data_IF_811387499941
#
_entry.id   IF_811387499941
#
_cell.length_a   1.000
_cell.length_b   1.000
_cell.length_c   1.000
_cell.angle_alpha   90.00
_cell.angle_beta   90.00
_cell.angle_gamma   90.00
#
_symmetry.space_group_name_H-M   'P 1'
#
loop_
_entity.id
_entity.type
_entity.pdbx_description
1 polymer ?
#
# COMPACT_ATOMS: atom_id res chain seq x y z
N UNK A 1 -2.67 10.67 11.41
CA UNK A 1 -1.93 9.93 10.00
C UNK A 1 -2.06 8.82 9.72
N UNK A 2 -2.52 7.69 11.00
CA UNK A 2 -2.96 6.24 10.88
C UNK A 2 -4.40 6.15 10.28
N UNK A 3 -5.25 7.64 10.22
CA UNK A 3 -6.50 7.38 9.42
C UNK A 3 -6.36 7.75 7.99
N UNK A 4 -5.15 8.15 7.82
CA UNK A 4 -4.99 8.23 5.96
C UNK A 4 -3.77 7.35 5.65
N UNK A 5 -3.60 5.63 6.31
CA UNK A 5 -2.57 4.79 6.20
C UNK A 5 -1.82 3.72 7.14
N UNK A 6 -1.43 3.26 6.71
CA UNK A 6 -0.41 2.74 7.76
C UNK A 6 1.25 2.74 7.66
N UNK A 7 1.26 2.70 9.13
CA UNK A 7 2.92 3.73 9.22
C UNK A 7 3.74 2.98 10.26
N UNK A 8 4.84 2.58 9.71
CA UNK A 8 6.16 2.12 10.86
C UNK A 8 6.12 3.16 11.99
N UNK A 9 6.83 2.25 13.11
CA UNK A 9 7.68 4.01 13.72
C UNK A 9 8.15 4.93 13.58
N UNK A 10 9.29 3.84 12.81
CA UNK A 10 10.32 5.19 11.62
C UNK A 10 9.68 6.21 10.95
N UNK A 11 8.44 5.41 10.10
CA UNK A 11 8.09 6.22 9.29
C UNK A 11 7.17 7.80 10.32
N UNK A 12 6.66 7.38 11.38
CA UNK A 12 5.78 8.16 12.01
C UNK A 12 6.55 9.04 13.17
N UNK A 13 7.87 8.75 12.97
CA UNK A 13 8.89 9.67 13.62
C UNK A 13 9.59 10.54 12.71
N UNK A 14 9.66 10.08 11.23
CA UNK A 14 9.85 11.12 10.61
C UNK A 14 9.07 11.89 10.11
N UNK A 15 7.99 11.58 9.78
CA UNK A 15 6.87 12.58 9.65
C UNK A 15 6.25 13.73 10.74
N UNK A 16 6.46 12.97 12.06
CA UNK A 16 6.20 14.07 13.72
C UNK A 16 7.16 14.56 13.86
N UNK A 17 8.29 14.41 13.02
CA UNK A 17 9.90 15.09 14.10
C UNK A 17 10.26 14.62 15.35
N UNK A 18 9.90 13.64 15.97
CA UNK A 18 9.47 13.62 16.98
C UNK A 18 10.45 12.41 17.29
N UNK A 19 10.99 12.17 18.53
CA UNK A 19 11.88 11.08 19.16
C UNK A 19 10.86 9.98 19.30
N UNK A 20 11.46 8.69 18.90
CA UNK A 20 10.95 7.06 18.63
C UNK A 20 10.66 7.20 20.12
N UNK A 21 10.98 7.66 21.17
CA UNK A 21 10.47 6.88 22.20
C UNK A 21 9.41 7.48 22.61
N UNK A 22 9.27 9.17 22.53
CA UNK A 22 8.03 9.64 22.21
C UNK A 22 6.52 8.62 21.59
N UNK A 23 7.27 9.01 20.34
CA UNK A 23 6.23 8.57 19.22
C UNK A 23 5.96 6.67 19.36
N UNK A 24 6.44 5.95 20.22
CA UNK A 24 6.00 5.06 20.56
C UNK A 24 5.39 4.74 21.19
N UNK A 25 5.67 5.51 22.91
CA UNK A 25 4.86 5.77 23.66
C UNK A 25 3.56 6.30 23.40
N UNK A 26 3.12 6.85 22.54
CA UNK A 26 1.54 7.36 22.16
C UNK A 26 1.02 6.64 21.66
N UNK A 27 2.06 5.65 20.25
CA UNK A 27 1.16 5.01 19.63
C UNK A 27 0.47 3.62 20.69
N UNK A 28 1.51 3.71 21.94
CA UNK A 28 0.70 2.43 22.89
C UNK A 28 -0.06 2.98 23.14
N UNK A 29 -0.42 4.09 23.69
CA UNK A 29 -1.53 4.35 24.01
C UNK A 29 -2.65 4.72 23.40
N UNK A 30 -2.34 4.94 21.95
CA UNK A 30 -3.49 4.70 21.43
C UNK A 30 -3.71 3.37 20.94
N UNK A 31 -3.20 2.55 21.09
CA UNK A 31 -2.97 1.01 20.76
C UNK A 31 -4.15 0.44 22.19
N UNK A 32 -3.62 1.02 23.21
CA UNK A 32 -4.55 0.31 24.79
C UNK A 32 -5.79 0.95 24.26
N UNK A 33 -5.74 2.35 24.35
CA UNK A 33 -7.35 2.97 24.27
C UNK A 33 -8.18 2.38 22.84
N UNK A 34 -7.20 1.81 21.96
CA UNK A 34 -8.33 1.00 20.81
C UNK A 34 -8.29 1.52 19.59
N UNK A 35 -7.70 3.04 19.70
CA UNK A 35 -8.06 4.14 18.51
C UNK A 35 -6.85 3.49 17.03
N UNK A 36 -5.91 2.67 17.74
CA UNK A 36 -5.12 2.24 16.65
C UNK A 36 -4.88 0.39 16.99
N UNK A 37 -4.61 -0.01 15.90
CA UNK A 37 -4.25 -1.36 15.72
C UNK A 37 -2.96 -1.64 15.49
N UNK A 38 -2.05 -2.15 15.56
CA UNK A 38 -0.75 -2.69 15.24
C UNK A 38 -1.27 -4.04 14.38
N UNK A 39 -0.24 -3.92 13.38
CA UNK A 39 -0.14 -5.37 12.71
C UNK A 39 1.14 -5.41 11.75
N UNK A 40 1.54 -6.90 12.58
CA UNK A 40 2.98 -7.96 12.10
C UNK A 40 3.45 -7.93 11.33
N UNK A 41 3.80 -7.50 10.04
CA UNK A 41 4.28 -8.46 8.92
C UNK A 41 5.70 -8.25 8.80
N UNK A 42 6.31 -9.89 8.91
CA UNK A 42 7.68 -10.00 9.40
C UNK A 42 8.45 -9.71 10.42
N UNK A 43 9.11 -9.08 10.17
CA UNK A 43 10.06 -8.11 10.86
C UNK A 43 9.46 -6.98 11.22
N UNK A 44 8.58 -6.40 10.43
CA UNK A 44 7.77 -4.76 10.51
C UNK A 44 6.81 -4.99 11.65
N UNK A 45 6.22 -3.77 12.18
CA UNK A 45 5.27 -3.16 12.82
C UNK A 45 4.82 -2.20 12.36
N UNK A 46 3.50 -2.19 11.74
CA UNK A 46 3.24 -1.20 11.24
C UNK A 46 1.97 -0.68 12.21
N UNK A 47 1.08 0.48 11.84
CA UNK A 47 0.00 0.94 13.19
C UNK A 47 -0.79 1.67 11.72
N UNK A 48 -2.33 1.60 11.91
CA UNK A 48 -3.04 1.94 11.22
C UNK A 48 -4.37 2.08 12.83
N UNK A 49 -5.23 3.16 11.75
CA UNK A 49 -6.35 3.39 12.72
C UNK A 49 -7.32 1.88 13.00
N UNK A 50 -7.96 1.41 13.99
CA UNK A 50 -8.62 0.40 14.24
C UNK A 50 -9.88 0.23 13.37
N UNK A 51 -9.91 -0.89 12.97
CA UNK A 51 -10.76 -1.40 11.71
C UNK A 51 -12.59 -1.65 12.54
N UNK A 52 -12.40 -1.75 13.85
CA UNK A 52 -14.19 -1.54 14.44
C UNK A 52 -14.84 0.05 14.13
N UNK A 53 -16.31 -0.47 13.93
CA UNK A 53 -17.03 0.57 13.79
C UNK A 53 -17.01 2.04 15.19
N UNK A 54 -17.25 1.29 15.46
CA UNK A 54 -17.08 2.20 17.10
C UNK A 54 -15.58 3.41 17.46
N UNK A 55 -14.76 2.08 17.21
CA UNK A 55 -13.45 3.05 17.11
C UNK A 55 -13.35 4.02 16.18
N UNK A 56 -13.27 3.52 15.05
CA UNK A 56 -13.16 4.43 13.65
C UNK A 56 -14.45 5.96 14.06
N UNK A 57 -15.79 5.58 14.50
CA UNK A 57 -16.54 6.81 14.98
C UNK A 57 -15.97 7.37 15.74
N UNK A 58 -15.01 6.82 16.97
CA UNK A 58 -14.63 7.79 18.14
C UNK A 58 -13.55 8.43 17.54
N UNK A 59 -12.93 7.89 16.63
CA UNK A 59 -11.58 8.42 16.21
C UNK A 59 -12.06 10.26 15.63
N UNK A 60 -12.89 9.41 14.71
CA UNK A 60 -13.54 10.58 14.00
C UNK A 60 -14.06 11.98 14.11
N UNK A 61 -14.68 11.68 14.93
CA UNK A 61 -14.93 12.79 16.32
C UNK A 61 -14.16 13.69 16.83
N UNK A 62 -12.85 13.36 16.82
CA UNK A 62 -11.40 13.57 17.84
C UNK A 62 -11.13 14.33 16.61
N UNK A 63 -10.89 13.78 15.36
CA UNK A 63 -9.97 14.15 14.45
C UNK A 63 -11.05 15.52 13.79
N UNK A 64 -12.18 15.47 14.11
CA UNK A 64 -13.22 16.86 13.15
C UNK A 64 -13.25 18.06 14.72
N UNK A 65 -12.37 17.84 15.79
CA UNK A 65 -12.09 18.54 16.96
C UNK A 65 -11.40 19.59 16.43
N UNK A 66 -10.00 19.24 15.67
CA UNK A 66 -8.65 19.46 15.38
C UNK A 66 -9.02 20.81 14.22
N UNK A 67 -8.60 21.68 14.74
CA UNK A 67 -8.42 23.20 14.52
C UNK A 67 -8.10 23.27 12.55
N UNK A 68 -9.18 23.67 11.84
CA UNK A 68 -8.61 23.60 10.07
C UNK A 68 -7.51 24.85 9.78
N UNK A 69 -6.43 24.10 9.11
CA UNK A 69 -5.37 24.97 8.90
C UNK A 69 -4.60 25.00 9.96
N UNK A 70 -4.34 24.49 11.27
CA UNK A 70 -2.97 24.18 11.92
C UNK A 70 -1.72 24.17 11.02
N UNK A 71 -0.68 25.33 11.59
CA UNK A 71 0.12 25.10 10.65
C UNK A 71 1.30 23.64 10.64
N UNK A 72 1.29 23.38 12.12
CA UNK A 72 1.86 22.10 12.70
C UNK A 72 1.80 20.96 11.97
N UNK A 73 0.06 20.27 11.61
CA UNK A 73 -0.70 19.89 10.97
C UNK A 73 -0.22 19.34 9.42
N UNK A 74 -0.52 20.78 8.84
CA UNK A 74 -0.13 21.34 7.68
C UNK A 74 1.31 20.81 7.23
N UNK A 75 2.27 21.00 8.19
CA UNK A 75 3.61 20.50 7.95
C UNK A 75 3.84 18.87 7.85
N UNK A 76 2.98 18.30 8.63
CA UNK A 76 2.73 16.81 9.54
C UNK A 76 2.59 16.28 7.85
N UNK A 77 1.41 16.96 7.23
CA UNK A 77 0.67 16.25 5.60
C UNK A 77 1.61 16.31 4.71
N UNK A 78 2.64 17.59 4.86
CA UNK A 78 3.59 17.48 3.57
C UNK A 78 4.83 16.41 3.63
N UNK A 79 5.12 16.04 5.03
CA UNK A 79 6.14 15.09 5.30
C UNK A 79 5.17 13.65 4.95
N UNK A 80 4.23 13.55 5.20
CA UNK A 80 3.57 12.51 5.21
C UNK A 80 3.50 11.98 3.62
N UNK A 81 3.57 13.08 2.47
CA UNK A 81 3.16 13.06 1.21
C UNK A 81 4.39 12.36 0.78
N UNK A 82 5.46 12.82 1.38
CA UNK A 82 7.40 12.55 0.75
C UNK A 82 7.31 11.31 1.65
N UNK A 83 7.06 11.00 2.27
CA UNK A 83 7.01 9.62 3.18
C UNK A 83 6.53 8.68 1.81
N UNK A 84 5.17 9.00 1.26
CA UNK A 84 4.38 7.98 0.52
C UNK A 84 5.29 8.18 -0.70
N UNK A 85 5.81 9.04 -0.94
CA UNK A 85 6.40 9.02 -2.50
C UNK A 85 7.80 8.37 -2.06
N UNK A 86 8.57 8.44 -1.31
CA UNK A 86 9.98 8.04 -1.34
C UNK A 86 9.62 6.59 -1.28
N UNK A 87 8.45 5.77 -0.13
CA UNK A 87 7.84 4.37 -0.82
C UNK A 87 7.78 3.94 -1.70
N UNK A 88 6.63 4.72 -3.05
CA UNK A 88 6.55 4.47 -3.91
C UNK A 88 7.74 4.15 -5.21
N UNK A 89 8.40 5.17 -5.13
CA UNK A 89 9.97 5.08 -6.00
C UNK A 89 10.95 3.95 -5.50
N UNK A 90 10.91 3.37 -3.90
CA UNK A 90 11.84 2.07 -3.55
C UNK A 90 10.87 0.73 -4.26
N UNK A 91 9.64 0.56 -4.33
CA UNK A 91 9.26 0.09 -4.70
C UNK A 91 9.20 -0.04 -6.30
N UNK A 92 8.56 0.73 -6.91
CA UNK A 92 9.10 0.91 -8.48
C UNK A 92 10.70 0.65 -8.96
N UNK A 93 11.86 1.02 -8.40
CA UNK A 93 12.68 0.87 -8.16
C UNK A 93 13.41 -0.80 -8.04
N UNK A 94 12.76 -1.66 -7.10
CA UNK A 94 12.90 -2.23 -6.37
C UNK A 94 12.16 -3.58 -7.96
N UNK A 95 11.03 -3.05 -8.42
CA UNK A 95 10.25 -3.60 -9.64
C UNK A 95 10.82 -3.53 -10.94
N UNK A 96 11.82 -2.20 -11.40
CA UNK A 96 12.64 -2.02 -12.05
C UNK A 96 13.79 -3.36 -11.85
N UNK A 97 14.79 -3.42 -11.24
CA UNK A 97 15.62 -3.97 -10.64
C UNK A 97 15.27 -5.47 -10.91
N UNK A 98 14.09 -6.23 -10.72
CA UNK A 98 13.65 -7.56 -10.64
C UNK A 98 13.10 -7.86 -12.04
N UNK A 99 12.19 -7.12 -12.69
CA UNK A 99 11.75 -6.82 -13.94
C UNK A 99 12.63 -7.75 -15.36
N UNK A 100 13.81 -7.52 -15.00
CA UNK A 100 14.79 -8.33 -15.76
C UNK A 100 14.91 -9.81 -15.98
N UNK A 101 15.05 -10.07 -14.27
CA UNK A 101 14.93 -11.64 -13.89
C UNK A 101 14.13 -12.10 -14.12
N UNK A 102 12.41 -11.02 -14.06
CA UNK A 102 11.51 -12.03 -13.78
C UNK A 102 11.00 -13.47 -14.76
N UNK A 103 10.80 -12.60 -16.20
CA UNK A 103 11.25 -14.12 -17.07
C UNK A 103 11.83 -15.36 -16.83
N UNK A 104 13.14 -15.34 -16.43
CA UNK A 104 13.73 -16.33 -15.82
C UNK A 104 13.24 -16.84 -14.50
N UNK A 105 12.62 -16.21 -13.51
CA UNK A 105 12.26 -16.57 -12.37
C UNK A 105 11.12 -17.55 -12.61
N UNK A 106 9.60 -16.52 -13.35
CA UNK A 106 8.89 -17.25 -13.79
C UNK A 106 8.93 -18.42 -14.51
N UNK A 107 9.89 -18.74 -15.74
CA UNK A 107 9.56 -19.81 -16.43
C UNK A 107 10.29 -20.97 -15.35
N UNK A 108 11.37 -20.73 -13.97
CA UNK A 108 11.30 -22.20 -13.29
C UNK A 108 10.55 -22.54 -12.46
N UNK A 109 9.39 -21.45 -12.30
CA UNK A 109 7.99 -22.26 -11.63
C UNK A 109 7.00 -22.27 -12.62
N UNK A 110 6.63 -22.09 -13.25
CA UNK A 110 5.52 -22.29 -14.53
C UNK A 110 5.91 -22.04 -15.85
N UNK A 111 5.17 -23.21 -16.57
CA UNK A 111 5.52 -23.65 -17.48
C UNK A 111 4.44 -22.35 -18.16
N UNK A 112 5.13 -21.71 -19.62
CA UNK A 112 4.09 -20.67 -19.75
C UNK A 112 2.86 -20.43 -20.59
N UNK A 113 2.57 -22.08 -20.93
CA UNK A 113 1.28 -22.04 -21.87
C UNK A 113 -0.05 -22.15 -21.07
N UNK A 114 0.70 -23.16 -19.56
CA UNK A 114 -0.81 -24.18 -18.82
C UNK A 114 -1.67 -22.85 -18.61
N UNK A 115 -1.22 -21.53 -17.91
CA UNK A 115 -1.86 -20.68 -16.80
C UNK A 115 -2.53 -19.59 -17.55
N UNK A 116 -2.28 -19.17 -18.90
CA UNK A 116 -2.51 -18.01 -19.97
C UNK A 116 -4.11 -18.74 -20.27
N UNK A 117 -3.75 -20.07 -21.01
CA UNK A 117 -4.61 -20.94 -21.40
C UNK A 117 -5.89 -21.48 -20.17
N UNK A 118 -5.73 -21.53 -19.30
CA UNK A 118 -6.32 -21.92 -17.73
C UNK A 118 -7.07 -19.86 -17.79
N UNK A 119 -6.88 -19.14 -17.70
CA UNK A 119 -6.96 -17.76 -17.14
C UNK A 119 -8.23 -17.84 -18.72
N UNK A 120 -7.66 -17.56 -19.78
CA UNK A 120 -8.68 -17.57 -21.10
C UNK A 120 -9.78 -18.53 -20.91
N UNK A 121 -10.01 -19.36 -20.20
CA UNK A 121 -10.55 -20.94 -20.46
C UNK A 121 -11.73 -20.05 -19.41
N UNK A 122 -10.96 -19.72 -18.16
CA UNK A 122 -12.00 -19.32 -17.23
C UNK A 122 -12.80 -17.60 -17.44
N UNK A 123 -12.65 -16.82 -18.14
CA UNK A 123 -12.91 -15.87 -18.50
C UNK A 123 -13.89 -16.35 -19.50
N UNK A 124 -13.90 -16.80 -20.95
CA UNK A 124 -14.58 -17.52 -21.76
C UNK A 124 -16.13 -17.96 -21.89
N UNK A 125 -16.46 -18.60 -20.55
CA UNK A 125 -17.82 -18.39 -20.24
C UNK A 125 -18.34 -17.32 -19.28
N UNK A 126 -17.67 -16.27 -18.55
CA UNK A 126 -18.25 -15.05 -17.80
C UNK A 126 -18.91 -13.82 -18.46
N UNK A 127 -20.12 -13.58 -18.25
CA UNK A 127 -21.04 -12.65 -18.77
C UNK A 127 -19.76 -11.22 -18.38
N UNK A 128 -19.88 -10.40 -19.47
CA UNK A 128 -18.99 -8.83 -19.72
C UNK A 128 -19.35 -8.08 -18.23
N UNK A 129 -18.56 -8.69 -17.48
CA UNK A 129 -18.79 -7.44 -16.37
C UNK A 129 -16.91 -6.66 -16.00
N UNK A 130 -17.18 -6.26 -14.99
CA UNK A 130 -16.09 -5.54 -14.70
C UNK A 130 -14.69 -6.11 -13.93
N UNK A 131 -13.64 -6.46 -14.93
CA UNK A 131 -12.47 -7.53 -14.53
C UNK A 131 -11.14 -6.62 -13.75
N UNK A 132 -11.13 -7.00 -12.76
CA UNK A 132 -9.57 -6.09 -12.01
C UNK A 132 -8.77 -6.99 -12.02
N UNK A 133 -7.66 -6.90 -12.58
CA UNK A 133 -6.66 -7.53 -12.38
C UNK A 133 -5.26 -7.10 -11.55
N UNK A 134 -4.90 -7.91 -10.18
CA UNK A 134 -4.44 -7.34 -9.08
C UNK A 134 -2.76 -8.20 -9.13
N UNK A 135 -1.96 -7.44 -9.94
CA UNK A 135 -0.82 -8.02 -10.06
C UNK A 135 -0.09 -9.05 -11.00
N UNK A 136 -1.09 -9.14 -11.82
CA UNK A 136 -0.68 -10.23 -13.15
C UNK A 136 0.15 -9.39 -14.38
N UNK A 137 1.39 -9.41 -13.91
CA UNK A 137 2.25 -8.98 -15.79
C UNK A 137 1.65 -10.20 -16.45
N UNK A 138 1.15 -9.74 -17.81
CA UNK A 138 0.66 -10.69 -18.58
C UNK A 138 1.58 -9.53 -19.47
N UNK A 139 2.74 -9.78 -19.98
CA UNK A 139 3.08 -9.05 -21.28
C UNK A 139 2.88 -9.55 -22.16
N UNK A 140 2.23 -9.07 -22.83
CA UNK A 140 1.62 -8.96 -24.58
C UNK A 140 2.82 -8.99 -25.31
N UNK A 141 3.32 -10.05 -25.85
CA UNK A 141 4.35 -9.57 -27.44
C UNK A 141 3.77 -9.36 -28.17
N UNK A 142 3.69 -7.51 -28.35
CA UNK A 142 4.06 -7.12 -29.69
C UNK A 142 5.12 -6.02 -29.49
N UNK A 143 5.79 -6.37 -30.38
CA UNK A 143 7.42 -6.00 -30.77
C UNK A 143 7.61 -4.62 -30.36
N UNK A 144 8.11 -4.20 -29.12
CA UNK A 144 8.02 -2.52 -28.88
C UNK A 144 8.51 -2.50 -27.81
N UNK A 145 9.24 -2.18 -26.99
CA UNK A 145 9.81 -1.85 -26.01
C UNK A 145 9.36 -1.98 -24.27
N UNK A 146 10.05 -2.64 -23.29
CA UNK A 146 8.84 -2.92 -22.21
C UNK A 146 9.09 -1.64 -20.94
N UNK A 147 7.73 -1.24 -21.00
CA UNK A 147 7.32 -0.77 -19.78
C UNK A 147 6.56 -1.22 -18.93
N UNK A 148 7.13 -1.21 -17.62
CA UNK A 148 6.40 -2.04 -17.10
C UNK A 148 6.08 -0.99 -16.00
N UNK A 149 4.48 -1.06 -16.28
CA UNK A 149 3.44 -0.38 -15.58
C UNK A 149 2.51 -0.75 -14.96
N UNK A 150 2.25 -0.94 -13.85
CA UNK A 150 0.87 -1.49 -13.09
C UNK A 150 -0.34 -1.45 -13.42
N UNK A 151 -0.55 -1.65 -14.84
CA UNK A 151 -2.11 -1.65 -15.19
C UNK A 151 -3.15 -1.68 -14.63
N UNK A 152 -4.27 -1.20 -14.22
CA UNK A 152 -5.46 -1.07 -13.90
C UNK A 152 -5.78 -1.24 -15.43
N UNK A 153 -6.16 -1.97 -16.00
CA UNK A 153 -7.08 -2.20 -16.67
C UNK A 153 -8.58 -1.95 -16.79
N UNK A 154 -9.45 -0.99 -16.58
CA UNK A 154 -10.92 -1.29 -16.68
C UNK A 154 -10.92 -0.98 -18.19
N UNK A 155 -11.40 -2.49 -18.76
CA UNK A 155 -11.99 -2.27 -19.74
C UNK A 155 -13.78 -2.29 -19.85
N UNK A 156 -13.95 -1.33 -20.35
CA UNK A 156 -15.39 -0.91 -20.43
C UNK A 156 -16.41 -1.90 -21.48
#
# INVERSE_FOLDING_TARGET
>A
LCAKGEFTVSELVQILNQSQPRVSRHLKILCDAGFLERLSEGNWAYYRQASGMQARSSANHLLALLPDGDPVIAHDLERLDAVKLARRRSADQYFQEVAGEWDHIRSLYMGDHGVEKAIQTALAGTPRGRLIDIGTCIQQRDGGHPMAVPYCVEKR
#
